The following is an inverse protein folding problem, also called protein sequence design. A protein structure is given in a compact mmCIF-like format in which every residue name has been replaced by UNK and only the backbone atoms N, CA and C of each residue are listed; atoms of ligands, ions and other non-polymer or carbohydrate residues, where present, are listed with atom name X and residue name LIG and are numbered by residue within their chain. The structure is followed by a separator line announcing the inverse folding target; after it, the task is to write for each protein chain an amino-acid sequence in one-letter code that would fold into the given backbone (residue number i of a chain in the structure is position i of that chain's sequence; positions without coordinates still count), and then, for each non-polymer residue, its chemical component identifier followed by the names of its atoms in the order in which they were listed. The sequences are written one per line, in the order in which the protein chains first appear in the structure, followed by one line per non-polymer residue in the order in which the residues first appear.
data_IF_202169685316
#
_entry.id   IF_202169685316
#
_cell.length_a   1.000
_cell.length_b   1.000
_cell.length_c   1.000
_cell.angle_alpha   90.00
_cell.angle_beta   90.00
_cell.angle_gamma   90.00
#
_symmetry.space_group_name_H-M   'P 1'
#
loop_
_entity.id
_entity.type
_entity.pdbx_description
1 polymer ?
#
# COMPACT_ATOMS: atom_id res chain seq x y z
N UNK A 1 7.03 13.92 19.48
CA UNK A 1 7.07 14.65 18.28
C UNK A 1 8.55 15.01 17.94
N UNK A 2 9.49 14.09 17.54
CA UNK A 2 11.09 14.47 17.06
C UNK A 2 11.37 15.33 16.15
N UNK A 3 12.46 16.34 15.76
CA UNK A 3 12.97 16.76 14.74
C UNK A 3 12.60 15.88 13.80
N UNK A 4 13.21 14.61 13.64
CA UNK A 4 12.96 13.62 12.65
C UNK A 4 11.73 13.27 12.00
N UNK A 5 10.79 13.02 12.75
CA UNK A 5 8.73 13.32 12.46
C UNK A 5 8.20 14.87 11.97
N UNK A 6 8.74 16.05 12.50
CA UNK A 6 8.63 17.24 11.66
C UNK A 6 9.58 17.20 10.51
N UNK A 7 10.40 17.15 10.07
CA UNK A 7 11.08 17.29 9.24
C UNK A 7 10.67 16.27 7.86
N UNK A 8 10.08 14.85 8.19
CA UNK A 8 9.76 13.90 7.59
C UNK A 8 8.22 14.33 6.91
N UNK A 9 7.48 14.95 8.48
CA UNK A 9 6.36 15.42 7.78
C UNK A 9 5.97 16.34 6.53
N UNK A 10 7.09 17.19 6.67
CA UNK A 10 7.25 18.32 5.68
C UNK A 10 7.48 17.98 4.35
N UNK A 11 7.74 16.80 4.27
CA UNK A 11 9.14 16.22 3.19
C UNK A 11 10.29 17.05 2.57
N UNK A 12 10.97 17.35 3.80
CA UNK A 12 12.45 18.37 3.81
C UNK A 12 13.08 17.48 3.87
N UNK A 13 13.26 16.85 2.56
CA UNK A 13 14.36 15.35 2.50
C UNK A 13 16.12 16.11 2.61
N UNK A 14 16.25 17.03 2.21
CA UNK A 14 17.34 18.54 2.82
C UNK A 14 17.54 17.61 4.59
N UNK A 15 16.33 17.98 5.50
CA UNK A 15 16.58 18.49 6.91
C UNK A 15 16.20 16.92 7.20
N UNK A 16 15.80 15.99 6.84
CA UNK A 16 15.66 14.65 6.95
C UNK A 16 16.96 13.79 7.18
N UNK A 17 17.81 14.30 5.28
CA UNK A 17 19.45 13.63 5.41
C UNK A 17 20.49 14.12 6.61
N UNK A 18 19.84 16.12 6.74
CA UNK A 18 21.09 15.91 7.99
C UNK A 18 20.35 15.27 9.06
N UNK A 19 19.77 15.44 9.62
CA UNK A 19 19.23 14.51 11.31
C UNK A 19 19.83 12.97 10.92
N UNK A 20 19.48 12.44 10.10
CA UNK A 20 20.11 11.16 9.93
C UNK A 20 22.08 11.26 10.22
N UNK A 21 22.14 12.08 8.99
CA UNK A 21 23.69 12.11 9.43
C UNK A 21 24.25 12.33 10.79
N UNK A 22 23.22 12.91 11.57
CA UNK A 22 23.95 13.66 13.17
C UNK A 22 23.13 11.99 13.65
N UNK A 23 22.66 11.46 13.46
CA UNK A 23 22.58 9.93 14.12
C UNK A 23 21.19 10.27 14.92
N UNK A 24 20.08 10.89 14.00
CA UNK A 24 18.76 10.55 14.67
C UNK A 24 18.46 9.39 14.07
N UNK A 25 17.51 8.37 15.14
CA UNK A 25 17.40 7.15 15.09
C UNK A 25 16.48 7.45 14.21
N UNK A 26 16.01 6.59 12.80
CA UNK A 26 14.95 6.70 11.69
C UNK A 26 13.93 5.65 11.81
N UNK A 27 14.37 4.62 13.29
CA UNK A 27 12.84 3.63 13.62
C UNK A 27 12.21 3.91 14.88
N UNK A 28 13.11 5.48 15.16
CA UNK A 28 12.31 5.70 16.75
C UNK A 28 10.59 5.80 16.23
N UNK A 29 10.11 4.69 17.01
CA UNK A 29 8.42 4.79 16.67
C UNK A 29 8.35 5.78 17.94
N UNK A 30 7.08 7.09 17.50
CA UNK A 30 6.51 7.86 18.33
C UNK A 30 4.57 8.16 18.10
N UNK A 31 4.12 7.71 18.84
CA UNK A 31 2.82 7.03 18.74
C UNK A 31 2.11 6.56 17.77
N UNK A 32 3.30 5.39 18.07
CA UNK A 32 3.06 4.08 16.89
C UNK A 32 3.53 4.28 15.13
N UNK A 33 3.94 5.58 14.81
CA UNK A 33 4.66 5.96 13.67
C UNK A 33 6.18 6.34 13.78
N UNK A 34 6.79 5.92 12.65
CA UNK A 34 8.15 6.22 12.34
C UNK A 34 8.42 7.28 11.68
N UNK A 35 9.48 8.17 11.82
CA UNK A 35 9.62 9.52 11.45
C UNK A 35 9.67 9.45 9.56
N UNK A 36 10.32 8.38 9.02
CA UNK A 36 10.08 7.80 7.53
C UNK A 36 8.56 7.45 7.04
N UNK A 37 7.62 7.01 7.88
CA UNK A 37 6.33 6.91 7.44
C UNK A 37 5.59 7.79 7.44
N UNK A 38 6.57 9.46 7.91
CA UNK A 38 5.38 10.89 7.63
C UNK A 38 6.09 11.47 6.76
N UNK A 39 7.28 10.96 6.23
CA UNK A 39 7.53 11.58 4.89
C UNK A 39 6.79 11.13 3.88
N UNK A 40 6.26 10.14 3.69
CA UNK A 40 5.28 9.21 2.72
C UNK A 40 3.85 9.57 2.52
N UNK A 41 3.78 11.32 3.40
CA UNK A 41 2.18 11.78 2.82
C UNK A 41 2.24 12.12 1.66
N UNK A 42 2.78 12.16 0.75
CA UNK A 42 2.70 13.13 -0.69
C UNK A 42 2.17 11.03 -1.29
N UNK A 43 0.90 11.16 -0.80
CA UNK A 43 -0.25 10.33 -1.76
C UNK A 43 0.75 8.97 -2.69
N UNK A 44 1.46 8.35 -2.71
CA UNK A 44 1.78 7.50 -3.85
C UNK A 44 0.68 6.77 -4.23
N UNK A 45 0.42 7.17 -5.65
CA UNK A 45 -0.42 5.52 -6.38
C UNK A 45 0.27 4.70 -6.76
N UNK A 46 -0.12 3.55 -6.00
CA UNK A 46 0.72 2.44 -6.99
C UNK A 46 -0.40 1.85 -7.77
N UNK A 47 -0.15 1.15 -8.65
CA UNK A 47 -0.67 0.31 -9.63
C UNK A 47 -0.01 -1.35 -9.76
N UNK A 48 -0.81 -2.14 -9.33
CA UNK A 48 -0.83 -3.40 -8.58
C UNK A 48 -1.62 -3.83 -9.65
N UNK A 49 -0.76 -5.32 -10.22
CA UNK A 49 -1.41 -6.10 -11.23
C UNK A 49 -1.77 -7.38 -10.90
N UNK A 50 -3.23 -7.95 -10.81
CA UNK A 50 -3.30 -9.14 -9.98
C UNK A 50 -3.67 -10.10 -11.21
N UNK A 51 -2.76 -10.69 -10.63
CA UNK A 51 -2.96 -12.07 -12.46
C UNK A 51 -3.32 -13.73 -11.04
N UNK A 52 -4.40 -13.75 -11.98
CA UNK A 52 -5.07 -15.08 -11.73
C UNK A 52 -4.32 -16.38 -12.52
N UNK A 53 -4.50 -17.76 -11.89
CA UNK A 53 -4.04 -18.96 -12.67
C UNK A 53 -4.91 -19.02 -13.80
N UNK A 54 -6.59 -18.42 -13.89
CA UNK A 54 -7.96 -19.31 -14.44
C UNK A 54 -8.80 -18.07 -14.48
N UNK A 55 -9.52 -17.95 -15.64
CA UNK A 55 -9.88 -16.98 -15.81
C UNK A 55 -11.20 -16.55 -14.32
N UNK A 56 -11.36 -15.55 -13.41
CA UNK A 56 -11.96 -15.40 -12.71
C UNK A 56 -13.38 -14.42 -12.68
N UNK A 57 -14.36 -14.91 -12.67
CA UNK A 57 -15.83 -14.37 -12.62
C UNK A 57 -16.38 -13.40 -11.64
N UNK A 58 -16.78 -12.40 -10.94
CA UNK A 58 -17.31 -11.40 -10.23
C UNK A 58 -16.30 -10.88 -9.44
N UNK A 59 -15.03 -10.66 -9.88
CA UNK A 59 -13.75 -10.21 -8.69
C UNK A 59 -14.36 -8.60 -9.46
N UNK A 60 -14.04 -7.75 -8.28
CA UNK A 60 -14.40 -6.61 -8.17
C UNK A 60 -13.66 -5.59 -7.86
N UNK A 61 -13.82 -4.13 -7.29
CA UNK A 61 -13.31 -3.15 -6.73
C UNK A 61 -13.53 -3.23 -5.40
N UNK A 62 -14.97 -3.94 -5.00
CA UNK A 62 -15.30 -3.81 -3.71
C UNK A 62 -14.60 -5.12 -3.35
N UNK A 63 -13.83 -6.22 -3.66
CA UNK A 63 -13.10 -7.14 -3.67
C UNK A 63 -11.88 -7.12 -2.74
N UNK A 64 -10.99 -5.56 -3.28
CA UNK A 64 -9.96 -5.47 -2.74
C UNK A 64 -10.24 -4.38 -1.43
N UNK A 65 -9.21 -5.06 -0.63
CA UNK A 65 -9.60 -4.30 0.61
C UNK A 65 -7.98 -3.50 1.19
N UNK A 66 -7.27 -2.35 1.21
CA UNK A 66 -6.90 -1.48 1.07
C UNK A 66 -6.64 -0.76 2.26
N UNK A 67 -5.46 -0.86 3.20
CA UNK A 67 -5.31 -0.57 4.24
C UNK A 67 -4.56 0.58 4.79
N UNK A 68 -5.40 1.63 5.01
CA UNK A 68 -4.20 2.72 4.81
C UNK A 68 -4.06 3.72 3.38
N UNK A 69 -4.84 3.65 2.85
CA UNK A 69 -5.46 4.00 1.37
C UNK A 69 -6.81 3.57 0.68
N UNK A 70 -6.96 4.26 -0.50
CA UNK A 70 -8.03 4.33 -1.34
C UNK A 70 -7.78 3.36 -2.59
N UNK A 71 -8.56 2.94 -3.22
CA UNK A 71 -8.37 2.02 -4.46
C UNK A 71 -9.49 3.90 -5.35
N UNK A 72 -7.88 4.22 -6.38
CA UNK A 72 -8.16 5.60 -7.27
C UNK A 72 -8.79 4.60 -8.65
N UNK A 73 -8.15 3.50 -9.58
CA UNK A 73 -8.56 2.86 -10.60
C UNK A 73 -8.64 1.14 -10.43
N UNK A 74 -9.67 0.81 -11.04
CA UNK A 74 -9.80 -0.51 -10.96
C UNK A 74 -9.93 -0.78 -12.56
N UNK A 75 -9.76 -1.72 -12.88
CA UNK A 75 -9.52 -2.20 -14.80
C UNK A 75 -9.37 -3.36 -14.69
N UNK A 76 -10.23 -4.09 -15.06
CA UNK A 76 -9.85 -5.52 -16.03
C UNK A 76 -9.48 -5.12 -17.15
N UNK A 77 -8.49 -5.90 -17.51
CA UNK A 77 -7.25 -6.18 -18.66
C UNK A 77 -8.22 -7.59 -19.12
N UNK A 78 -8.15 -8.33 -18.64
CA UNK A 78 -8.61 -9.50 -19.24
C UNK A 78 -9.35 -10.36 -17.49
N UNK A 79 -10.15 -11.20 -18.43
CA UNK A 79 -10.55 -12.61 -17.46
C UNK A 79 -9.57 -12.88 -16.27
N UNK A 80 -8.33 -12.89 -16.58
CA UNK A 80 -7.58 -13.43 -15.26
C UNK A 80 -6.42 -12.43 -14.98
N UNK A 81 -6.94 -11.13 -15.66
CA UNK A 81 -5.62 -9.91 -15.53
C UNK A 81 -6.23 -8.73 -14.71
N UNK A 82 -5.81 -8.24 -14.13
CA UNK A 82 -6.46 -7.15 -13.30
C UNK A 82 -5.32 -5.70 -12.87
N UNK A 83 -5.87 -4.62 -13.56
CA UNK A 83 -5.08 -3.28 -12.92
C UNK A 83 -5.67 -2.32 -11.96
N UNK A 84 -5.14 -2.59 -10.45
CA UNK A 84 -5.81 -1.98 -9.63
C UNK A 84 -4.99 -0.84 -9.34
N UNK A 85 -5.32 0.67 -9.14
CA UNK A 85 -4.31 1.36 -8.77
C UNK A 85 -5.04 2.26 -7.30
N UNK A 86 -4.13 2.12 -6.44
CA UNK A 86 -4.38 2.49 -5.21
C UNK A 86 -3.50 3.47 -4.70
N UNK A 87 -4.29 4.30 -3.97
CA UNK A 87 -3.40 5.24 -3.25
C UNK A 87 -3.06 5.29 -1.76
N UNK A 88 -2.07 5.58 -1.62
CA UNK A 88 -1.31 4.31 -0.51
C UNK A 88 -1.04 6.08 0.67
N UNK A 89 -1.00 5.71 1.85
CA UNK A 89 -0.37 6.59 2.47
C UNK A 89 0.21 6.11 3.75
N UNK A 90 1.57 6.35 3.20
CA UNK A 90 2.67 5.64 4.25
C UNK A 90 2.70 4.40 4.42
N UNK A 91 3.01 3.60 5.85
CA UNK A 91 2.88 2.31 5.86
C UNK A 91 1.62 1.36 5.29
N UNK A 92 0.81 1.45 4.61
CA UNK A 92 0.26 0.69 4.20
C UNK A 92 0.42 -0.71 3.42
N UNK A 93 -1.03 -1.29 3.73
CA UNK A 93 -1.27 -2.89 3.18
C UNK A 93 -2.44 -3.21 2.55
N UNK A 94 -1.84 -3.88 1.10
CA UNK A 94 -2.94 -4.24 -0.10
C UNK A 94 -3.58 -5.74 0.20
N UNK A 95 -4.27 -6.55 0.32
CA UNK A 95 -5.22 -7.38 0.43
C UNK A 95 -6.53 -7.76 -0.17
N UNK A 96 -6.35 -9.22 -0.79
CA UNK A 96 -7.34 -9.72 -1.70
C UNK A 96 -7.61 -10.81 -0.86
N UNK A 97 -9.23 -10.46 -0.27
CA UNK A 97 -10.08 -11.32 0.74
C UNK A 97 -9.70 -12.97 0.04
N UNK A 98 -9.88 -13.93 0.69
CA UNK A 98 -10.15 -15.54 0.41
C UNK A 98 -12.12 -15.21 0.15
N UNK A 99 -11.93 -15.89 -1.39
CA UNK A 99 -13.26 -15.97 -1.71
C UNK A 99 -14.13 -14.65 -2.62
N UNK A 100 -12.91 -13.88 -2.39
CA UNK A 100 -13.47 -12.43 -3.66
C UNK A 100 -13.20 -13.00 -4.86
N UNK A 101 -12.45 -14.05 -5.43
CA UNK A 101 -12.80 -13.95 -6.54
C UNK A 101 -13.19 -15.57 -7.11
N UNK A 102 -14.13 -15.79 -7.71
CA UNK A 102 -14.42 -17.25 -8.18
C UNK A 102 -14.30 -17.87 -9.94
N UNK A 103 -13.63 -18.94 -9.54
CA UNK A 103 -13.14 -19.50 -11.14
C UNK A 103 -13.29 -20.92 -11.14
N UNK A 104 -14.18 -21.32 -12.00
CA UNK A 104 -15.17 -22.74 -12.49
C UNK A 104 -15.50 -23.51 -10.74
N UNK A 105 -15.63 -22.32 -9.82
CA UNK A 105 -16.60 -23.40 -8.90
C UNK A 105 -15.70 -23.42 -7.68
N UNK A 106 -14.10 -22.77 -7.87
CA UNK A 106 -13.13 -22.57 -6.46
C UNK A 106 -13.01 -21.19 -6.19
N UNK A 107 -13.01 -20.91 -4.65
CA UNK A 107 -12.18 -19.81 -4.32
C UNK A 107 -11.05 -19.61 -4.53
N UNK A 108 -10.56 -17.90 -5.18
CA UNK A 108 -9.33 -17.62 -4.62
C UNK A 108 -9.01 -17.80 -2.88
N UNK A 109 -7.71 -18.22 -2.64
CA UNK A 109 -7.01 -18.36 -1.67
C UNK A 109 -6.69 -16.86 -1.21
N UNK A 110 -6.91 -16.34 0.29
CA UNK A 110 -6.40 -15.53 0.58
C UNK A 110 -4.91 -15.34 0.07
N UNK A 111 -4.86 -13.70 -0.21
CA UNK A 111 -3.55 -13.07 -0.51
C UNK A 111 -2.98 -12.98 1.15
N UNK A 112 -1.55 -13.22 0.55
CA UNK A 112 -0.69 -12.53 1.53
C UNK A 112 -0.91 -11.06 1.64
N UNK A 113 -0.31 -10.07 2.84
CA UNK A 113 -0.31 -8.77 2.78
C UNK A 113 0.91 -8.00 1.55
N UNK A 114 0.39 -8.13 0.51
CA UNK A 114 1.78 -7.08 0.28
C UNK A 114 2.01 -5.76 0.75
N UNK A 115 2.97 -6.13 1.92
CA UNK A 115 3.64 -5.02 2.29
C UNK A 115 4.81 -4.08 0.93
N UNK A 116 4.19 -2.54 1.02
CA UNK A 116 4.63 -1.51 0.00
C UNK A 116 5.94 -0.84 1.15
N UNK A 117 6.82 -0.99 1.23
CA UNK A 117 7.48 -0.30 2.12
C UNK A 117 8.19 1.33 1.59
#
# INVERSE_FOLDING_TARGET
RTALHVASFFGRHKVVKLLLRHGADKDLLRDGVRPLDMATTDAAQFRLQIHFSEAVDEFTAEDVTVSNGDVTRFSMLRRDLYLVTVKLHGSSSVEVAAGAARAGGRCNAQSRPFHLG
#
